data_IF_551777465916
#
_entry.id   IF_551777465916
#
_cell.length_a   1.000
_cell.length_b   1.000
_cell.length_c   1.000
_cell.angle_alpha   90.00
_cell.angle_beta   90.00
_cell.angle_gamma   90.00
#
_symmetry.space_group_name_H-M   'P 1'
#
loop_
_entity.id
_entity.type
_entity.pdbx_description
1 polymer ?
#
# COMPACT_ATOMS: atom_id res chain seq x y z
N UNK A 1 -10.28 -15.73 -32.81
CA UNK A 1 -9.28 -15.26 -31.77
C UNK A 1 -9.74 -14.02 -31.27
N UNK A 2 -10.69 -13.98 -30.19
CA UNK A 2 -11.25 -12.79 -29.37
C UNK A 2 -10.09 -12.75 -28.40
N UNK A 3 -9.98 -11.66 -28.53
CA UNK A 3 -8.62 -10.78 -28.15
C UNK A 3 -9.15 -9.97 -26.83
N UNK A 4 -8.33 -10.68 -24.98
CA UNK A 4 -8.59 -10.31 -24.74
C UNK A 4 -8.67 -8.89 -24.12
N UNK A 5 -9.45 -8.21 -23.58
CA UNK A 5 -9.38 -6.97 -22.60
C UNK A 5 -8.05 -6.91 -22.18
N UNK A 6 -6.99 -6.59 -22.15
CA UNK A 6 -5.61 -6.11 -21.14
C UNK A 6 -6.15 -5.67 -20.11
N UNK A 7 -6.57 -6.73 -19.29
CA UNK A 7 -6.76 -5.79 -17.51
C UNK A 7 -5.37 -5.26 -17.14
N UNK A 8 -5.40 -3.53 -17.24
CA UNK A 8 -4.71 -3.20 -16.55
C UNK A 8 -4.19 -3.60 -14.65
N UNK A 9 -3.66 -4.61 -14.53
CA UNK A 9 -3.23 -5.12 -12.98
C UNK A 9 -3.02 -4.00 -12.50
N UNK A 10 -2.66 -3.37 -13.29
CA UNK A 10 -2.04 -1.99 -11.78
C UNK A 10 -2.74 -1.22 -10.71
N UNK A 11 -4.26 -1.17 -11.14
CA UNK A 11 -5.09 -0.64 -10.66
C UNK A 11 -6.07 -1.32 -9.38
N UNK A 12 -5.86 -3.01 -9.44
CA UNK A 12 -6.32 -3.13 -8.20
C UNK A 12 -5.01 -3.80 -7.57
N UNK A 13 -4.26 -4.06 -8.26
CA UNK A 13 -2.86 -4.04 -6.94
C UNK A 13 -2.76 -3.11 -6.09
N UNK A 14 -2.57 -1.54 -7.06
CA UNK A 14 -2.20 -0.33 -6.47
C UNK A 14 -3.64 -0.15 -5.46
N UNK A 15 -4.75 -0.36 -5.16
CA UNK A 15 -5.85 0.14 -4.85
C UNK A 15 -5.36 -1.28 -3.52
N UNK A 16 -5.36 -2.56 -3.42
CA UNK A 16 -5.08 -3.52 -2.40
C UNK A 16 -3.91 -2.83 -1.50
N UNK A 17 -2.77 -2.37 -2.24
CA UNK A 17 -1.45 -1.50 -1.86
C UNK A 17 -1.95 -0.43 -0.89
N UNK A 18 -2.87 0.37 -1.52
CA UNK A 18 -2.64 1.80 -1.06
C UNK A 18 -3.60 1.38 0.30
N UNK A 19 -4.58 0.45 0.23
CA UNK A 19 -5.67 0.14 1.42
C UNK A 19 -4.89 -0.61 2.37
N UNK A 20 -3.85 -1.76 2.43
CA UNK A 20 -3.48 -2.06 3.38
C UNK A 20 -2.53 -1.36 3.57
N UNK A 21 -2.23 -0.62 3.08
CA UNK A 21 -0.67 0.47 3.36
C UNK A 21 -1.48 1.37 4.62
N UNK A 22 -2.60 2.29 4.16
CA UNK A 22 -3.26 2.93 5.24
C UNK A 22 -3.48 2.08 6.09
N UNK A 23 -4.10 1.38 6.23
CA UNK A 23 -4.69 0.47 7.45
C UNK A 23 -3.54 -0.23 8.79
N UNK A 24 -2.81 0.01 8.11
CA UNK A 24 -1.33 -0.55 8.51
C UNK A 24 -0.33 0.51 9.03
N UNK A 25 -0.33 1.19 8.13
CA UNK A 25 0.12 2.44 8.69
C UNK A 25 -0.59 3.42 9.75
N UNK A 26 -1.57 3.28 9.61
CA UNK A 26 -2.67 4.10 10.77
C UNK A 26 -2.95 3.07 12.00
N UNK A 27 -2.78 1.94 12.31
CA UNK A 27 -2.29 1.40 13.36
C UNK A 27 -1.25 1.73 13.74
N UNK A 28 -0.21 1.48 13.13
CA UNK A 28 1.03 1.61 13.28
C UNK A 28 1.30 2.81 14.23
N UNK A 29 0.78 3.80 13.41
CA UNK A 29 0.89 5.39 14.37
C UNK A 29 -0.17 5.39 15.26
N UNK A 30 -1.08 4.62 15.73
CA UNK A 30 -2.36 5.12 16.62
C UNK A 30 -1.81 3.58 18.18
N UNK A 31 -0.68 2.82 17.33
CA UNK A 31 -0.26 1.76 18.82
C UNK A 31 1.06 2.56 19.13
N UNK A 32 1.84 3.80 18.74
CA UNK A 32 3.05 3.77 18.62
C UNK A 32 3.14 4.45 20.40
N UNK A 33 4.48 3.66 20.53
CA UNK A 33 5.02 3.96 21.94
C UNK A 33 3.73 3.19 22.84
N UNK A 34 3.11 2.00 22.50
CA UNK A 34 2.33 1.02 23.35
C UNK A 34 2.97 -0.01 23.75
N UNK A 35 3.14 -0.21 25.00
CA UNK A 35 3.98 -1.81 25.80
C UNK A 35 3.89 -2.92 24.62
N UNK A 36 4.20 -3.59 23.87
CA UNK A 36 4.37 -4.74 23.35
C UNK A 36 4.32 -4.47 22.10
N UNK A 37 4.45 -3.65 21.28
CA UNK A 37 4.39 -3.13 19.88
C UNK A 37 5.31 -2.72 18.66
N UNK A 38 6.98 -2.62 19.68
CA UNK A 38 7.93 -2.15 19.31
C UNK A 38 8.90 -3.29 19.77
N UNK A 39 8.74 -4.63 19.21
CA UNK A 39 9.68 -5.57 20.43
C UNK A 39 10.98 -5.11 20.06
N UNK A 40 11.29 -4.86 18.90
CA UNK A 40 12.65 -4.37 18.23
C UNK A 40 12.86 -3.08 18.79
N UNK A 41 12.60 -2.29 19.51
CA UNK A 41 13.16 -0.41 19.57
C UNK A 41 12.58 -0.02 17.71
N UNK A 42 12.28 -0.82 16.94
CA UNK A 42 11.98 0.04 15.75
C UNK A 42 10.41 -0.17 15.72
N UNK A 43 9.65 0.81 15.06
CA UNK A 43 8.37 1.15 14.40
C UNK A 43 7.93 0.06 12.89
N UNK A 44 8.32 -0.98 13.50
CA UNK A 44 8.49 -2.04 11.87
C UNK A 44 7.56 -1.46 11.35
N UNK A 45 5.83 -1.81 12.09
CA UNK A 45 4.20 -1.76 11.56
C UNK A 45 4.24 -0.18 10.65
N UNK A 46 4.69 0.46 11.22
CA UNK A 46 4.36 2.04 10.44
C UNK A 46 5.50 2.09 9.23
N UNK A 47 6.25 1.35 9.49
CA UNK A 47 7.68 1.63 8.31
C UNK A 47 6.94 1.10 7.20
N UNK A 48 6.70 -0.22 6.91
CA UNK A 48 6.01 -1.06 5.95
C UNK A 48 4.54 -0.62 5.79
N UNK A 49 3.93 -0.03 6.59
CA UNK A 49 2.85 0.29 6.14
C UNK A 49 2.84 1.50 5.02
N UNK A 50 3.99 2.41 4.99
CA UNK A 50 4.46 3.30 4.46
C UNK A 50 4.92 3.62 3.46
N UNK A 51 5.77 2.23 3.20
CA UNK A 51 6.31 1.48 2.02
C UNK A 51 5.20 0.83 1.20
N UNK A 52 4.54 0.34 1.73
CA UNK A 52 2.70 -0.11 0.87
C UNK A 52 1.71 0.84 0.39
N UNK A 53 1.99 1.69 1.21
CA UNK A 53 0.95 2.94 0.95
C UNK A 53 1.95 3.48 -0.12
N UNK A 54 3.02 4.54 -0.50
CA UNK A 54 3.97 4.52 -1.39
C UNK A 54 3.90 3.88 -2.65
N UNK A 55 4.01 2.53 -2.37
CA UNK A 55 3.89 1.56 -3.82
C UNK A 55 2.05 1.71 -4.47
N UNK A 56 1.74 1.61 -3.28
CA UNK A 56 0.08 1.39 -4.31
C UNK A 56 -0.18 2.76 -4.76
N UNK A 57 0.08 3.68 -4.07
CA UNK A 57 -0.10 5.52 -4.89
C UNK A 57 0.95 5.53 -6.28
N UNK A 58 1.79 4.79 -6.07
CA UNK A 58 2.45 4.97 -7.30
C UNK A 58 2.04 4.18 -8.30
N UNK A 59 1.47 2.90 -7.66
CA UNK A 59 0.47 2.21 -9.06
C UNK A 59 -0.62 2.46 -9.33
N UNK A 60 -1.21 3.08 -8.40
CA UNK A 60 -2.39 4.07 -8.73
C UNK A 60 -2.00 4.97 -10.00
N UNK A 61 -1.36 6.02 -9.73
CA UNK A 61 -0.47 7.63 -10.46
C UNK A 61 -0.13 6.76 -11.76
N UNK A 62 0.95 5.54 -11.92
CA UNK A 62 1.00 4.99 -12.95
C UNK A 62 -0.04 4.37 -14.10
N UNK A 63 -0.84 4.20 -12.98
CA UNK A 63 -2.08 3.02 -13.94
C UNK A 63 -3.44 4.71 -14.60
N UNK A 64 -3.23 5.49 -13.92
CA UNK A 64 -3.85 7.01 -14.64
C UNK A 64 -2.77 7.78 -15.47
N UNK A 65 -1.65 7.37 -16.00
CA UNK A 65 -0.52 7.81 -16.48
C UNK A 65 -0.74 7.05 -18.03
N UNK A 66 -1.36 6.15 -18.04
CA UNK A 66 -1.07 5.21 -19.39
C UNK A 66 -2.92 5.24 -19.95
N UNK A 67 -4.27 5.64 -19.09
CA UNK A 67 -5.26 5.18 -19.09
C UNK A 67 -5.74 6.69 -20.06
N UNK A 68 -5.06 7.57 -19.99
CA UNK A 68 -5.68 9.01 -20.83
C UNK A 68 -5.01 9.55 -22.18
#
# INVERSE_FOLDING_TARGET
MSGAAMFDVRKPIGALFTALGTLLLGYGLLTLGAPGTTPTGIAIVPIWGGVMLAFGLLMLWLSRRHGG
#
